data_IF_956441544620
#
_entry.id   IF_956441544620
#
_cell.length_a   1.000
_cell.length_b   1.000
_cell.length_c   1.000
_cell.angle_alpha   90.00
_cell.angle_beta   90.00
_cell.angle_gamma   90.00
#
_symmetry.space_group_name_H-M   'P 1'
#
loop_
_entity.id
_entity.type
_entity.pdbx_description
1 polymer ?
#
# COMPACT_ATOMS: atom_id res chain seq x y z
N UNK A 1 17.27 8.05 10.47
CA UNK A 1 15.77 7.75 10.53
C UNK A 1 15.63 6.17 9.97
N UNK A 2 14.47 6.16 10.40
CA UNK A 2 14.35 4.31 10.55
C UNK A 2 13.17 3.52 10.40
N UNK A 3 13.47 3.30 8.64
CA UNK A 3 12.43 2.85 8.34
C UNK A 3 11.10 1.86 8.96
N UNK A 4 11.84 1.09 9.77
CA UNK A 4 10.99 0.11 11.14
C UNK A 4 10.16 0.76 11.93
N UNK A 5 10.23 2.58 12.32
CA UNK A 5 9.60 3.15 13.27
C UNK A 5 8.20 3.89 12.34
N UNK A 6 8.61 3.51 10.86
CA UNK A 6 7.40 3.88 10.06
C UNK A 6 5.97 2.83 10.33
N UNK A 7 4.95 2.93 10.75
CA UNK A 7 3.81 2.00 10.93
C UNK A 7 2.53 2.45 10.50
N UNK A 8 1.91 1.61 9.66
CA UNK A 8 0.21 1.93 9.55
C UNK A 8 -0.32 1.90 10.32
N UNK A 9 -1.68 2.93 10.62
CA UNK A 9 -2.50 3.26 11.90
C UNK A 9 -3.28 2.43 11.34
N UNK A 10 -4.07 2.05 12.26
CA UNK A 10 -5.49 1.17 11.64
C UNK A 10 -6.22 1.83 10.88
N UNK A 11 -6.75 2.89 11.20
CA UNK A 11 -7.59 3.90 10.22
C UNK A 11 -7.04 4.62 8.53
N UNK A 12 -5.57 4.42 8.83
CA UNK A 12 -4.59 4.88 7.66
C UNK A 12 -5.11 3.67 6.71
N UNK A 13 -5.60 4.36 5.38
CA UNK A 13 -5.84 3.33 4.09
C UNK A 13 -3.86 3.04 3.71
N UNK A 14 -4.27 1.74 2.93
CA UNK A 14 -2.62 1.79 2.24
C UNK A 14 -2.08 2.14 1.74
N UNK A 15 -2.48 3.41 1.12
CA UNK A 15 -1.92 4.59 0.49
C UNK A 15 -1.41 6.08 0.67
N UNK A 16 -1.60 5.99 2.16
CA UNK A 16 -0.88 7.20 2.85
C UNK A 16 0.31 6.33 3.49
N UNK A 17 -0.36 5.20 4.17
CA UNK A 17 1.20 4.50 4.34
C UNK A 17 2.42 4.57 3.92
N UNK A 18 1.94 4.11 2.40
CA UNK A 18 2.10 4.31 1.69
C UNK A 18 3.50 5.01 0.99
N UNK A 19 2.64 6.28 0.59
CA UNK A 19 3.39 7.39 0.81
C UNK A 19 4.09 8.29 1.95
N UNK A 20 4.23 7.92 3.39
CA UNK A 20 4.50 7.98 4.21
C UNK A 20 5.98 7.51 3.83
N UNK A 21 6.03 6.05 4.38
CA UNK A 21 6.75 5.25 3.80
C UNK A 21 7.77 5.49 2.43
N UNK A 22 7.55 5.70 1.61
CA UNK A 22 8.24 5.87 0.27
C UNK A 22 8.69 7.56 0.09
N UNK A 23 8.60 8.42 1.39
CA UNK A 23 9.06 9.25 1.43
C UNK A 23 10.46 9.44 2.07
N UNK A 24 10.43 8.65 3.45
CA UNK A 24 11.16 8.01 4.53
C UNK A 24 11.89 7.04 3.55
N UNK A 25 11.74 6.39 2.52
CA UNK A 25 12.85 5.49 1.56
C UNK A 25 13.61 6.21 1.02
N UNK A 26 13.36 7.37 0.26
CA UNK A 26 14.20 8.23 -0.01
C UNK A 26 14.78 9.08 0.32
N UNK A 27 14.34 9.57 1.59
CA UNK A 27 15.37 10.01 2.55
C UNK A 27 16.74 9.23 3.08
N UNK A 28 16.49 8.17 3.32
CA UNK A 28 17.76 7.04 3.30
C UNK A 28 17.39 5.69 2.11
N UNK A 29 18.71 6.25 1.32
CA UNK A 29 18.86 5.78 -0.12
C UNK A 29 19.88 4.55 0.35
N UNK A 30 20.50 4.60 1.30
CA UNK A 30 21.35 3.43 1.75
C UNK A 30 20.68 2.23 2.18
N UNK A 31 19.58 2.26 2.87
CA UNK A 31 19.28 0.86 2.62
C UNK A 31 18.56 0.13 1.55
N UNK A 32 19.11 -1.01 1.63
CA UNK A 32 18.85 -2.08 0.46
C UNK A 32 17.41 -2.26 0.23
N UNK A 33 16.84 -2.59 -0.91
CA UNK A 33 15.29 -3.45 -1.23
C UNK A 33 14.90 -4.33 -0.28
N UNK A 34 15.66 -5.19 0.10
CA UNK A 34 15.14 -5.93 0.66
C UNK A 34 14.87 -5.42 2.03
N UNK A 35 15.51 -4.84 2.77
CA UNK A 35 15.45 -4.29 4.01
C UNK A 35 13.99 -3.15 3.86
N UNK A 36 14.34 -2.43 3.21
CA UNK A 36 12.72 -1.77 2.90
C UNK A 36 11.52 -2.36 2.40
N UNK A 37 11.71 -3.20 1.78
CA UNK A 37 10.45 -4.55 1.89
C UNK A 37 10.75 -5.17 3.19
N UNK A 38 11.38 -5.55 3.95
CA UNK A 38 11.38 -6.07 5.25
C UNK A 38 10.39 -5.01 6.20
N UNK A 39 11.24 -3.91 6.07
CA UNK A 39 10.46 -2.67 7.41
C UNK A 39 8.99 -2.55 6.84
N UNK A 40 8.53 -2.15 5.46
CA UNK A 40 7.49 -1.90 5.21
C UNK A 40 6.33 -3.20 5.52
N UNK A 41 6.63 -4.53 4.80
CA UNK A 41 5.93 -5.61 5.93
C UNK A 41 5.68 -5.88 6.98
N UNK A 42 6.66 -5.12 8.23
CA UNK A 42 6.26 -5.38 9.53
C UNK A 42 5.80 -3.96 10.12
N UNK A 43 5.96 -3.06 9.14
CA UNK A 43 4.95 -2.02 10.10
C UNK A 43 3.61 -1.75 9.09
N UNK A 44 3.74 -3.14 8.56
CA UNK A 44 2.00 -2.77 7.59
C UNK A 44 0.90 -3.69 8.07
N UNK A 45 -0.21 -3.02 8.66
CA UNK A 45 -1.17 -3.88 9.36
C UNK A 45 -1.84 -5.01 8.95
N UNK A 46 -2.08 -6.13 9.55
CA UNK A 46 -2.91 -7.21 9.04
C UNK A 46 -4.06 -6.89 8.23
N UNK A 47 -4.36 -6.78 7.45
CA UNK A 47 -5.54 -6.02 6.64
C UNK A 47 -5.35 -6.97 5.10
N UNK A 48 -6.62 -6.35 3.95
CA UNK A 48 -6.48 -7.05 3.12
C UNK A 48 -5.59 -6.60 1.90
N UNK A 49 -5.20 -5.66 2.76
CA UNK A 49 -3.61 -5.09 1.53
C UNK A 49 -2.53 -5.62 1.95
N UNK A 50 -2.51 -6.55 3.39
CA UNK A 50 -1.48 -7.25 3.77
C UNK A 50 -1.72 -8.83 3.12
N UNK A 51 -2.71 -9.16 2.96
CA UNK A 51 -3.32 -10.71 2.68
C UNK A 51 -3.03 -10.38 1.18
N UNK A 52 -2.92 -9.45 0.20
CA UNK A 52 -3.08 -9.43 -1.19
C UNK A 52 -1.44 -9.40 -1.17
N UNK A 53 -0.52 -8.45 -0.45
CA UNK A 53 0.86 -9.02 -1.16
C UNK A 53 1.49 -10.13 -0.60
N UNK A 54 0.56 -10.76 0.45
CA UNK A 54 1.32 -12.29 1.14
C UNK A 54 0.64 -13.54 -0.21
N UNK A 55 -0.86 -12.85 -0.37
CA UNK A 55 -0.86 -13.91 -1.65
C UNK A 55 -0.48 -14.21 -3.34
N UNK A 56 0.12 -13.06 -3.52
CA UNK A 56 1.31 -12.78 -4.45
C UNK A 56 2.36 -13.34 -4.17
N UNK A 57 3.24 -13.24 -2.94
CA UNK A 57 4.27 -13.70 -2.96
C UNK A 57 5.44 -12.21 -3.37
N UNK A 58 5.10 -10.70 -2.91
CA UNK A 58 5.56 -9.51 -3.23
C UNK A 58 7.10 -9.50 -2.78
N UNK A 59 8.25 -10.08 -3.45
CA UNK A 59 9.63 -9.94 -2.71
C UNK A 59 10.43 -8.65 -2.93
N UNK A 60 9.46 -7.40 -3.93
CA UNK A 60 10.50 -6.55 -3.68
C UNK A 60 9.54 -5.34 -3.52
N UNK A 61 10.00 -4.36 -3.10
CA UNK A 61 9.59 -3.06 -3.01
C UNK A 61 8.53 -2.38 -4.29
N UNK A 62 9.30 -2.67 -5.61
CA UNK A 62 8.56 -2.37 -6.58
C UNK A 62 6.91 -2.89 -6.71
N UNK A 63 7.38 -4.24 -6.32
CA UNK A 63 5.78 -5.16 -6.75
C UNK A 63 5.03 -4.60 -5.38
N UNK A 64 5.32 -3.96 -4.35
CA UNK A 64 4.39 -3.53 -3.18
C UNK A 64 4.05 -2.27 -4.06
N UNK A 65 4.80 -1.57 -4.59
CA UNK A 65 4.39 0.07 -4.81
C UNK A 65 3.39 -0.44 -6.34
N UNK A 66 3.36 -1.33 -6.82
CA UNK A 66 2.78 -1.61 -7.82
C UNK A 66 1.07 -2.12 -7.35
N UNK A 67 1.65 -2.99 -6.74
CA UNK A 67 0.39 -3.54 -5.74
C UNK A 67 -0.53 -2.40 -5.10
N UNK A 68 0.16 -1.73 -4.04
CA UNK A 68 -0.77 -0.40 -3.32
C UNK A 68 -1.55 -0.05 -4.70
N UNK A 69 -1.43 0.58 -6.21
CA UNK A 69 -1.45 1.84 -6.66
C UNK A 69 -2.68 0.76 -7.52
N UNK A 70 -2.44 -0.37 -7.55
CA UNK A 70 -3.56 -1.55 -8.08
C UNK A 70 -4.77 -1.32 -7.02
N UNK A 71 -4.40 -1.33 -5.72
CA UNK A 71 -5.29 -1.32 -4.40
C UNK A 71 -5.83 -0.57 -4.68
N UNK A 72 -5.89 0.72 -4.71
CA UNK A 72 -6.54 2.23 -4.71
C UNK A 72 -7.36 2.81 -5.98
N UNK A 73 -6.35 2.00 -6.86
CA UNK A 73 -7.87 1.94 -8.58
C UNK A 73 -8.54 1.27 -7.94
N UNK A 74 -8.74 -0.20 -7.84
CA UNK A 74 -9.91 -0.85 -7.04
C UNK A 74 -10.30 -0.25 -6.25
N UNK A 75 -10.41 0.33 -4.95
CA UNK A 75 -10.90 0.68 -4.32
C UNK A 75 -11.75 2.52 -4.67
N UNK A 76 -10.84 3.13 -5.51
CA UNK A 76 -11.55 4.05 -6.63
C UNK A 76 -12.74 3.54 -7.81
N UNK A 77 -12.38 2.61 -8.21
CA UNK A 77 -13.36 2.06 -9.08
C UNK A 77 -14.46 1.14 -8.58
N UNK A 78 -14.24 0.56 -6.95
CA UNK A 78 -15.52 0.76 -6.64
C UNK A 78 -16.25 1.45 -6.00
N UNK A 79 -15.90 2.50 -5.73
CA UNK A 79 -16.58 4.16 -5.12
C UNK A 79 -17.23 4.26 -6.47
N UNK A 80 -17.18 5.07 -7.46
CA UNK A 80 -17.31 5.09 -8.50
C UNK A 80 -18.63 4.42 -8.98
N UNK A 81 -18.97 3.17 -8.97
CA UNK A 81 -19.69 2.00 -9.39
C UNK A 81 -20.56 1.82 -8.31
N UNK A 82 -20.87 2.27 -6.90
CA UNK A 82 -21.40 2.48 -6.26
C UNK A 82 -22.15 3.85 -6.40
N UNK A 83 -21.82 5.18 -6.82
CA UNK A 83 -21.97 6.35 -7.47
C UNK A 83 -23.16 5.68 -8.34
N UNK A 84 -22.73 4.73 -9.40
CA UNK A 84 -23.28 4.38 -10.84
C UNK A 84 -24.34 3.71 -10.53
N UNK A 85 -25.34 3.28 -9.27
CA UNK A 85 -26.42 2.60 -9.17
C UNK A 85 -27.59 3.64 -8.91
N UNK A 86 -27.45 5.10 -9.02
CA UNK A 86 -28.73 5.48 -10.08
C UNK A 86 -27.93 5.90 -11.48
N UNK A 87 -28.12 5.72 -12.60
CA UNK A 87 -28.84 5.86 -13.20
C UNK A 87 -29.47 4.95 -14.14
N UNK A 88 -30.44 4.18 -14.19
CA UNK A 88 -31.08 3.41 -14.90
C UNK A 88 -31.34 4.67 -16.08
N UNK A 89 -31.70 4.32 -17.38
CA UNK A 89 -32.43 4.98 -18.53
C UNK A 89 -31.45 6.16 -19.12
N UNK A 90 -31.27 6.18 -20.45
CA UNK A 90 -32.59 5.43 -21.66
C UNK A 90 -31.51 4.47 -22.73
#
# INVERSE_FOLDING_TARGET
MDLFSIRQKEREPPKEYLQHFNTAALEVPSVTQEVKTCAFAQGLLDGDFFKSLNKKSATKFDAILARAAKYIDMEDAQASKREGRGEKKE
#
